data_IF_255219951915
#
_entry.id   IF_255219951915
#
_cell.length_a   1.000
_cell.length_b   1.000
_cell.length_c   1.000
_cell.angle_alpha   90.00
_cell.angle_beta   90.00
_cell.angle_gamma   90.00
#
_symmetry.space_group_name_H-M   'P 1'
#
loop_
_entity.id
_entity.type
_entity.pdbx_description
1 polymer ?
#
# COMPACT_ATOMS: atom_id res chain seq x y z
N UNK A 1 21.71 -3.86 -28.53
CA UNK A 1 20.82 -3.45 -27.84
C UNK A 1 19.96 -3.79 -26.63
N UNK A 2 19.38 -4.35 -27.35
CA UNK A 2 17.91 -5.43 -26.75
C UNK A 2 18.27 -6.40 -26.23
N UNK A 3 19.61 -6.73 -25.95
CA UNK A 3 20.17 -7.75 -24.94
C UNK A 3 20.43 -7.05 -23.74
N UNK A 4 21.05 -5.97 -24.27
CA UNK A 4 20.64 -4.89 -22.54
C UNK A 4 19.79 -4.78 -21.83
N UNK A 5 18.89 -4.29 -22.74
CA UNK A 5 17.69 -3.94 -22.03
C UNK A 5 16.91 -5.07 -20.92
N UNK A 6 17.46 -6.35 -21.51
CA UNK A 6 16.50 -7.48 -20.69
C UNK A 6 17.24 -7.36 -18.79
N UNK A 7 18.44 -6.83 -19.01
CA UNK A 7 18.89 -7.06 -17.86
C UNK A 7 18.28 -5.96 -17.08
N UNK A 8 18.67 -4.35 -17.84
CA UNK A 8 17.97 -3.31 -17.40
C UNK A 8 16.20 -3.58 -16.63
N UNK A 9 15.83 -4.18 -17.78
CA UNK A 9 14.00 -4.78 -16.97
C UNK A 9 14.57 -5.70 -16.21
N UNK A 10 15.38 -6.26 -15.29
CA UNK A 10 14.89 -7.00 -13.98
C UNK A 10 15.46 -5.87 -13.36
N UNK A 11 16.81 -5.02 -13.34
CA UNK A 11 16.83 -3.93 -12.41
C UNK A 11 15.51 -3.12 -11.86
N UNK A 12 14.74 -2.75 -13.47
CA UNK A 12 13.98 -1.74 -13.23
C UNK A 12 12.79 -2.53 -12.75
N UNK A 13 12.64 -3.48 -12.65
CA UNK A 13 11.46 -4.15 -12.00
C UNK A 13 11.32 -4.32 -10.92
N UNK A 14 12.35 -4.53 -9.59
CA UNK A 14 12.94 -4.19 -8.08
C UNK A 14 12.73 -2.63 -8.33
N UNK A 15 12.88 -2.19 -8.82
CA UNK A 15 12.88 -0.59 -8.55
C UNK A 15 11.54 0.15 -8.71
N UNK A 16 10.63 -0.61 -9.96
CA UNK A 16 9.06 -0.44 -10.05
C UNK A 16 8.80 -0.74 -8.75
N UNK A 17 8.71 -2.16 -8.34
CA UNK A 17 8.46 -2.30 -7.48
C UNK A 17 8.68 -1.33 -6.17
N UNK A 18 9.45 -1.49 -5.83
CA UNK A 18 9.95 -0.54 -4.54
C UNK A 18 9.09 0.61 -4.69
N UNK A 19 9.05 0.75 -5.87
CA UNK A 19 8.37 2.56 -6.41
C UNK A 19 7.31 2.61 -5.98
N UNK A 20 6.41 1.55 -6.95
CA UNK A 20 4.81 0.87 -6.29
C UNK A 20 4.67 0.59 -4.98
N UNK A 21 5.16 -0.09 -3.93
CA UNK A 21 5.23 0.11 -2.71
C UNK A 21 5.34 1.51 -2.55
N UNK A 22 6.37 2.53 -2.09
CA UNK A 22 6.19 3.84 -1.26
C UNK A 22 5.10 4.84 -1.91
N UNK A 23 4.71 4.40 -3.50
CA UNK A 23 3.18 5.35 -3.82
C UNK A 23 2.23 5.01 -3.01
N UNK A 24 2.48 3.54 -2.83
CA UNK A 24 0.71 2.57 -1.85
C UNK A 24 0.62 3.46 -0.46
N UNK A 25 2.57 3.52 0.22
CA UNK A 25 2.24 4.01 1.50
C UNK A 25 1.64 5.61 0.89
N UNK A 26 2.40 6.72 0.25
CA UNK A 26 1.72 7.83 0.37
C UNK A 26 0.52 7.98 -0.32
N UNK A 27 -0.15 6.35 -0.81
CA UNK A 27 -1.81 6.96 -0.77
C UNK A 27 -2.13 6.42 0.46
N UNK A 28 -1.70 5.63 1.46
CA UNK A 28 -2.34 5.83 3.15
C UNK A 28 -2.32 6.58 3.73
N UNK A 29 -0.70 7.08 3.51
CA UNK A 29 -0.71 8.40 4.45
C UNK A 29 -1.83 9.68 3.81
N UNK A 30 -1.89 9.87 2.60
CA UNK A 30 -3.28 10.96 2.15
C UNK A 30 -4.36 10.57 2.86
N UNK A 31 -4.70 9.37 3.54
CA UNK A 31 -6.32 9.18 3.74
C UNK A 31 -6.58 10.47 5.71
N UNK A 32 -5.14 10.04 6.15
CA UNK A 32 -4.83 11.08 7.57
C UNK A 32 -5.30 12.31 7.08
N UNK A 33 -5.30 13.35 6.02
CA UNK A 33 -5.86 14.73 6.66
C UNK A 33 -7.37 14.76 5.53
N UNK A 34 -7.53 13.61 4.85
CA UNK A 34 -9.04 13.96 4.39
C UNK A 34 -9.51 13.27 5.34
N UNK A 35 -9.20 12.35 6.35
CA UNK A 35 -10.31 12.15 7.49
C UNK A 35 -10.12 13.52 8.38
N UNK A 36 -8.84 14.62 8.49
CA UNK A 36 -8.98 14.66 9.64
C UNK A 36 -10.07 16.30 9.00
N UNK A 37 -9.93 16.31 7.89
CA UNK A 37 -10.82 17.43 7.29
C UNK A 37 -12.40 17.69 7.19
N UNK A 38 -12.58 15.72 6.61
CA UNK A 38 -14.18 15.48 6.58
C UNK A 38 -14.71 14.43 7.39
N UNK A 39 -13.89 14.11 8.11
CA UNK A 39 -14.07 12.53 9.02
C UNK A 39 -14.65 11.58 7.45
N UNK A 40 -15.46 10.61 8.17
CA UNK A 40 -15.99 9.60 7.76
C UNK A 40 -16.72 9.77 6.44
N UNK A 41 -16.47 10.01 5.35
CA UNK A 41 -17.20 10.95 4.17
C UNK A 41 -17.26 9.45 2.91
N UNK A 42 -17.42 10.06 2.21
CA UNK A 42 -17.95 9.05 0.91
C UNK A 42 -16.67 9.27 -0.05
N UNK A 43 -16.07 10.04 0.14
CA UNK A 43 -14.48 10.08 -0.93
C UNK A 43 -13.59 9.43 -0.24
N UNK A 44 -13.49 9.36 1.07
CA UNK A 44 -12.87 8.88 2.00
C UNK A 44 -12.95 7.53 1.71
N UNK A 45 -14.47 6.86 1.61
CA UNK A 45 -14.64 4.84 1.52
C UNK A 45 -13.89 4.82 0.01
N UNK A 46 -14.15 5.75 -0.68
CA UNK A 46 -13.98 5.21 -2.64
C UNK A 46 -12.24 5.73 -1.96
N UNK A 47 -11.84 6.37 -1.52
CA UNK A 47 -10.11 6.50 -1.37
C UNK A 47 -9.78 5.13 -0.81
N UNK A 48 -10.16 4.47 -0.06
CA UNK A 48 -10.14 3.01 0.88
C UNK A 48 -9.81 2.25 -0.36
N UNK A 49 -11.17 2.00 -0.80
CA UNK A 49 -11.18 0.90 -2.18
C UNK A 49 -10.56 0.91 -3.37
N UNK A 50 -10.24 2.15 -3.03
CA UNK A 50 -9.01 2.45 -4.64
C UNK A 50 -7.85 1.78 -4.11
N UNK A 51 -7.51 2.07 -2.70
CA UNK A 51 -6.24 1.76 -2.30
C UNK A 51 -6.09 -0.02 -2.02
N UNK A 52 -7.34 -0.60 -1.87
CA UNK A 52 -7.99 -1.88 -1.51
C UNK A 52 -7.81 -2.70 -2.50
N UNK A 53 -7.92 -2.06 -3.83
CA UNK A 53 -8.31 -2.32 -4.94
C UNK A 53 -6.73 -2.81 -5.68
N UNK A 54 -5.60 -1.50 -5.59
CA UNK A 54 -4.81 -2.16 -5.87
C UNK A 54 -3.59 -2.66 -5.16
N UNK A 55 -3.86 -2.67 -3.82
CA UNK A 55 -2.98 -3.89 -3.25
C UNK A 55 -3.17 -5.14 -3.68
N UNK A 56 -4.77 -5.85 -3.49
CA UNK A 56 -5.01 -7.13 -4.74
C UNK A 56 -4.41 -6.96 -5.74
N UNK A 57 -4.35 -6.24 -6.58
CA UNK A 57 -3.86 -6.23 -7.76
C UNK A 57 -2.27 -6.61 -7.37
N UNK A 58 -1.71 -5.87 -6.92
CA UNK A 58 -0.49 -6.39 -6.80
C UNK A 58 0.09 -7.40 -6.08
N UNK A 59 -0.69 -7.26 -4.96
CA UNK A 59 -0.44 -9.09 -4.18
C UNK A 59 -0.31 -9.84 -5.48
N UNK A 60 -1.64 -9.65 -6.14
CA UNK A 60 -1.55 -11.15 -7.31
C UNK A 60 -0.19 -10.86 -7.75
N UNK A 61 -0.29 -10.10 -8.37
CA UNK A 61 1.16 -9.94 -9.84
C UNK A 61 2.72 -10.40 -8.75
N UNK A 62 3.00 -10.44 -7.44
CA UNK A 62 4.34 -10.32 -7.06
C UNK A 62 4.02 -11.62 -6.02
N UNK A 63 5.10 -11.99 -5.66
CA UNK A 63 5.22 -13.14 -4.63
C UNK A 63 5.48 -12.94 -3.59
N UNK A 64 5.06 -12.19 -2.46
CA UNK A 64 5.26 -11.57 -1.50
C UNK A 64 4.16 -12.58 -0.08
N UNK A 65 5.46 -12.69 0.71
CA UNK A 65 5.09 -13.28 2.14
C UNK A 65 3.68 -13.33 2.68
N UNK A 66 2.60 -14.22 2.39
CA UNK A 66 1.05 -14.05 2.34
C UNK A 66 0.92 -13.79 4.16
N UNK A 67 1.65 -14.03 4.87
CA UNK A 67 1.36 -13.34 6.29
C UNK A 67 1.20 -12.10 6.11
N UNK A 68 2.15 -11.42 5.96
CA UNK A 68 2.22 -10.01 5.36
C UNK A 68 1.04 -9.52 4.70
N UNK A 69 0.95 -9.82 3.42
CA UNK A 69 0.08 -9.50 2.30
C UNK A 69 -1.51 -9.44 3.04
N UNK A 70 -2.19 -10.44 4.15
CA UNK A 70 -3.07 -10.72 4.58
C UNK A 70 -3.17 -9.70 6.02
N UNK A 71 -2.10 -9.66 6.62
CA UNK A 71 -2.48 -8.67 7.67
C UNK A 71 -2.45 -7.18 7.06
N UNK A 72 -2.06 -6.86 5.87
CA UNK A 72 -2.21 -5.28 5.48
C UNK A 72 -3.60 -5.43 5.04
N UNK A 73 -3.95 -6.49 4.57
CA UNK A 73 -5.96 -6.51 3.59
C UNK A 73 -6.55 -6.37 4.76
N UNK A 74 -6.20 -6.93 5.97
CA UNK A 74 -7.09 -6.71 6.78
C UNK A 74 -7.13 -5.79 7.89
N UNK A 75 -5.72 -4.98 8.16
CA UNK A 75 -5.95 -3.59 7.88
C UNK A 75 -6.57 -2.20 7.68
N UNK A 76 -6.51 -2.93 6.33
CA UNK A 76 -6.83 -1.59 5.45
C UNK A 76 -8.93 -1.83 5.94
N UNK A 77 -9.57 -3.38 5.94
CA UNK A 77 -10.67 -4.07 6.33
C UNK A 77 -11.04 -3.22 7.22
N UNK A 78 -10.27 -2.97 8.23
CA UNK A 78 -10.12 -2.23 9.89
C UNK A 78 -10.23 -0.91 9.68
N UNK A 79 -9.55 -0.46 8.63
CA UNK A 79 -9.52 1.24 8.16
C UNK A 79 -10.89 1.58 7.54
N UNK A 80 -11.54 0.74 7.15
CA UNK A 80 -13.01 1.17 6.52
C UNK A 80 -14.13 1.33 7.79
N UNK A 81 -13.92 0.36 8.95
CA UNK A 81 -15.02 0.43 10.08
C UNK A 81 -14.59 1.72 11.36
N UNK A 82 -13.10 2.29 11.13
CA UNK A 82 -12.62 3.12 12.07
C UNK A 82 -13.97 3.65 12.57
N UNK A 83 -13.55 4.19 13.87
CA UNK A 83 -14.86 4.98 14.48
C UNK A 83 -14.24 6.47 14.32
N UNK A 84 -12.52 6.66 14.61
CA UNK A 84 -11.72 8.26 15.45
C UNK A 84 -10.54 7.74 14.56
N UNK A 85 -10.25 9.14 14.82
CA UNK A 85 -9.07 9.43 14.26
C UNK A 85 -7.49 8.82 14.65
N UNK A 86 -7.92 8.21 16.30
CA UNK A 86 -7.00 7.23 16.62
C UNK A 86 -6.66 6.16 15.82
N UNK A 87 -7.97 5.87 15.54
CA UNK A 87 -7.99 4.22 15.10
C UNK A 87 -7.31 4.39 13.63
N UNK A 88 -8.45 5.61 12.64
CA UNK A 88 -7.30 5.73 11.42
C UNK A 88 -5.87 5.63 11.55
N UNK A 89 -5.33 6.67 12.33
CA UNK A 89 -4.25 6.62 12.42
C UNK A 89 -3.03 5.61 12.67
N UNK A 90 -3.67 4.65 13.70
CA UNK A 90 -2.88 3.58 13.88
C UNK A 90 -3.20 2.17 12.67
N UNK A 91 -4.34 2.29 11.95
CA UNK A 91 -4.55 1.42 10.72
C UNK A 91 -3.41 2.04 9.71
N UNK A 92 -2.99 3.13 9.50
CA UNK A 92 -2.51 3.72 8.62
C UNK A 92 -0.95 3.62 8.77
N UNK A 93 -0.58 3.83 10.16
CA UNK A 93 0.61 3.31 10.39
C UNK A 93 0.98 1.96 10.41
N UNK A 94 0.29 0.79 10.83
CA UNK A 94 0.50 -0.51 10.57
C UNK A 94 0.62 -0.98 9.24
N UNK A 95 -0.20 -0.36 8.33
CA UNK A 95 -0.08 -0.60 6.80
C UNK A 95 1.09 -0.27 5.96
N UNK A 96 1.44 1.22 6.50
CA UNK A 96 2.62 1.48 6.11
C UNK A 96 4.37 0.58 6.19
N UNK A 97 3.84 0.36 8.08
CA UNK A 97 4.92 -0.45 8.39
C UNK A 97 5.28 -1.78 7.43
N UNK A 98 3.94 -2.13 7.36
CA UNK A 98 3.83 -3.99 6.69
C UNK A 98 4.23 -3.17 4.90
N UNK A 99 3.96 -2.45 4.34
CA UNK A 99 4.36 -2.63 3.24
C UNK A 99 5.92 -2.03 3.19
N UNK A 100 6.18 -1.12 4.10
CA UNK A 100 7.97 -1.25 3.90
C UNK A 100 8.58 -2.24 4.43
N UNK A 101 7.92 -3.76 5.06
CA UNK A 101 8.46 -4.72 4.83
C UNK A 101 8.51 -5.53 3.68
N UNK A 102 7.48 -5.33 2.88
CA UNK A 102 7.79 -5.69 1.32
C UNK A 102 8.81 -5.36 0.62
N UNK A 103 9.15 -4.14 0.67
CA UNK A 103 10.18 -3.64 -0.09
C UNK A 103 11.50 -4.56 -0.11
N UNK A 104 11.85 -4.42 -1.22
CA UNK A 104 13.40 -5.77 -2.13
C UNK A 104 14.47 -5.08 -1.44
N UNK A 105 15.25 -5.28 -0.36
CA UNK A 105 17.07 -4.74 -0.03
C UNK A 105 18.04 -5.08 -0.89
N UNK A 106 18.29 -3.62 -1.58
CA UNK A 106 19.14 -4.44 -2.60
C UNK A 106 20.62 -4.12 -1.91
N UNK A 107 21.59 -4.75 -1.90
CA UNK A 107 22.76 -4.93 -0.92
C UNK A 107 23.90 -5.38 -1.89
#
# INVERSE_FOLDING_TARGET
MYGGCNMRNIEISIDDTNSYIDMLINQCFSILPLYEENGNCKMLTQKIDNLLHRLNGFFKMNAFNSNITIDILSFVNELKESANHAEVRCCVLKICSLLSRLKVVNE
#
